data_IF_503863557544
#
_entry.id   IF_503863557544
#
_cell.length_a   1.000
_cell.length_b   1.000
_cell.length_c   1.000
_cell.angle_alpha   90.00
_cell.angle_beta   90.00
_cell.angle_gamma   90.00
#
_symmetry.space_group_name_H-M   'P 1'
#
loop_
_entity.id
_entity.type
_entity.pdbx_description
1 polymer ?
#
# COMPACT_ATOMS: atom_id res chain seq x y z
N UNK A 1 4.79 25.52 30.66
CA UNK A 1 4.80 24.14 29.72
C UNK A 1 4.02 24.98 28.22
N UNK A 2 3.29 25.02 28.16
CA UNK A 2 2.17 25.50 26.86
C UNK A 2 3.24 27.11 26.31
N UNK A 3 4.18 27.67 26.61
CA UNK A 3 4.98 29.26 26.74
C UNK A 3 6.57 28.05 25.67
N UNK A 4 6.73 27.12 26.88
CA UNK A 4 7.56 25.99 26.69
C UNK A 4 7.39 25.77 24.89
N UNK A 5 6.81 24.76 24.82
CA UNK A 5 6.09 24.36 23.88
C UNK A 5 5.85 25.47 22.49
N UNK A 6 4.75 26.47 22.49
CA UNK A 6 4.81 27.45 21.91
C UNK A 6 7.05 28.11 21.47
N UNK A 7 7.85 28.29 22.13
CA UNK A 7 8.71 28.65 22.24
C UNK A 7 9.82 27.69 21.35
N UNK A 8 9.61 26.11 21.14
CA UNK A 8 9.66 25.34 20.79
C UNK A 8 9.48 25.30 19.21
N UNK A 9 8.01 25.50 19.43
CA UNK A 9 7.91 25.63 17.71
C UNK A 9 8.16 27.00 17.14
N UNK A 10 8.41 28.24 17.78
CA UNK A 10 8.67 29.11 16.63
C UNK A 10 10.38 29.14 16.88
N UNK A 11 11.01 28.30 17.32
CA UNK A 11 12.36 28.18 17.36
C UNK A 11 12.88 26.89 16.45
N UNK A 12 11.71 26.23 15.58
CA UNK A 12 11.58 25.59 14.26
C UNK A 12 12.17 26.71 13.02
N UNK A 13 12.85 26.18 12.30
CA UNK A 13 13.39 27.07 11.34
C UNK A 13 12.20 27.63 10.56
N UNK A 14 11.72 28.58 10.33
CA UNK A 14 10.81 29.57 9.67
C UNK A 14 10.84 28.99 8.23
N UNK A 15 10.57 28.04 7.45
CA UNK A 15 10.42 27.70 6.73
C UNK A 15 9.52 28.78 5.36
N UNK A 16 10.32 28.70 4.48
CA UNK A 16 9.64 29.47 3.82
C UNK A 16 8.78 28.84 2.95
N UNK A 17 6.87 29.88 2.63
CA UNK A 17 6.31 29.05 1.74
C UNK A 17 6.88 28.41 0.73
N UNK A 18 7.52 28.62 0.01
CA UNK A 18 8.53 27.44 -0.52
C UNK A 18 8.65 26.18 -0.25
N UNK A 19 9.71 26.22 0.54
CA UNK A 19 9.68 25.53 1.72
C UNK A 19 8.30 24.55 2.29
N UNK A 20 7.26 25.16 2.40
CA UNK A 20 6.67 24.86 3.39
C UNK A 20 5.77 23.89 2.07
N UNK A 21 5.19 24.30 1.11
CA UNK A 21 4.15 23.82 0.29
C UNK A 21 4.78 22.51 -0.24
N UNK A 22 5.63 22.41 -0.81
CA UNK A 22 6.51 20.14 -0.97
C UNK A 22 6.31 19.57 -0.19
N UNK A 23 5.79 20.37 1.28
CA UNK A 23 6.10 19.08 2.59
C UNK A 23 4.15 19.35 2.64
N UNK A 24 3.56 20.18 2.72
CA UNK A 24 2.65 20.43 3.01
C UNK A 24 1.33 19.98 1.87
N UNK A 25 1.88 19.84 0.35
CA UNK A 25 1.37 19.86 -0.63
C UNK A 25 1.86 18.96 -1.73
N UNK A 26 2.69 17.93 -1.47
CA UNK A 26 3.66 17.12 -2.66
C UNK A 26 3.31 17.15 -3.70
N UNK A 27 1.54 16.46 -4.32
CA UNK A 27 0.79 16.38 -5.06
C UNK A 27 0.72 17.79 -5.95
N UNK A 28 1.18 18.63 -5.30
CA UNK A 28 1.64 20.43 -6.26
C UNK A 28 2.66 20.33 -6.71
N UNK A 29 2.32 20.27 -8.02
CA UNK A 29 3.76 20.51 -8.82
C UNK A 29 4.36 22.22 -8.16
N UNK A 30 5.75 22.19 -8.36
CA UNK A 30 6.33 23.53 -7.38
C UNK A 30 5.16 24.87 -8.32
N UNK A 31 4.74 26.05 -7.12
CA UNK A 31 3.87 26.50 -7.84
C UNK A 31 4.92 27.53 -8.50
N UNK A 32 5.05 28.27 -9.27
CA UNK A 32 5.60 29.17 -10.09
C UNK A 32 5.15 29.96 -9.18
N UNK A 33 5.27 30.59 -7.96
CA UNK A 33 5.06 31.60 -7.68
C UNK A 33 5.29 33.04 -8.20
N UNK A 34 3.88 33.50 -8.57
CA UNK A 34 4.41 35.22 -9.15
C UNK A 34 5.26 36.01 -8.48
N UNK A 35 6.61 36.90 -9.18
CA UNK A 35 7.50 37.45 -8.28
C UNK A 35 6.29 38.40 -7.67
N UNK A 36 6.39 38.71 -6.55
CA UNK A 36 5.61 39.47 -5.84
C UNK A 36 6.54 40.67 -6.19
N UNK A 37 5.97 41.48 -7.38
CA UNK A 37 6.99 42.40 -7.45
C UNK A 37 6.76 43.83 -6.05
N UNK A 38 7.68 44.68 -5.53
CA UNK A 38 7.87 44.84 -4.22
C UNK A 38 7.09 46.66 -4.88
N UNK A 39 6.19 46.60 -5.30
CA UNK A 39 5.86 47.55 -5.85
C UNK A 39 4.27 48.09 -6.10
N UNK A 40 3.53 47.14 -5.70
CA UNK A 40 1.76 47.23 -5.27
C UNK A 40 1.77 47.95 -4.17
N UNK A 41 1.64 48.63 -3.26
CA UNK A 41 0.89 49.13 -2.59
C UNK A 41 -0.56 48.13 -1.98
N UNK A 42 -0.73 46.81 -1.75
CA UNK A 42 -1.91 46.72 -1.63
C UNK A 42 -2.57 47.47 -0.37
N UNK A 43 -3.62 47.74 -0.61
CA UNK A 43 -4.66 48.34 0.59
C UNK A 43 -4.42 47.45 1.62
N UNK A 44 -4.39 47.91 3.38
CA UNK A 44 -4.19 46.96 4.50
C UNK A 44 -5.29 46.23 4.75
N UNK A 45 -6.37 46.30 4.20
CA UNK A 45 -7.33 45.35 4.59
C UNK A 45 -7.02 44.02 3.26
N UNK A 46 -7.10 44.01 1.99
CA UNK A 46 -6.75 43.40 1.08
C UNK A 46 -5.26 42.49 1.47
N UNK A 47 -4.64 43.17 1.67
CA UNK A 47 -3.42 42.57 2.72
C UNK A 47 -3.29 41.40 3.92
N UNK A 48 -4.44 41.83 4.65
CA UNK A 48 -5.02 41.51 5.78
C UNK A 48 -5.86 40.23 5.42
N UNK A 49 -6.67 40.60 4.49
CA UNK A 49 -7.45 39.10 3.96
C UNK A 49 -7.30 38.20 3.08
N UNK A 50 -5.95 38.63 2.37
CA UNK A 50 -4.60 37.29 1.96
C UNK A 50 -3.85 36.59 2.84
N UNK A 51 -3.53 37.16 3.81
CA UNK A 51 -2.68 36.60 5.11
C UNK A 51 -3.59 35.74 5.95
N UNK A 52 -4.89 35.85 5.92
CA UNK A 52 -5.90 34.92 6.67
C UNK A 52 -6.22 33.89 5.61
N UNK A 53 -6.59 34.28 4.21
CA UNK A 53 -7.00 33.46 3.42
C UNK A 53 -5.31 32.12 3.10
N UNK A 54 -4.16 32.57 3.33
CA UNK A 54 -3.58 32.14 3.20
C UNK A 54 -3.36 31.71 4.16
N UNK A 55 -3.63 31.65 5.53
CA UNK A 55 -3.45 30.87 6.80
C UNK A 55 -4.01 29.83 6.72
N UNK A 56 -5.79 30.27 6.73
CA UNK A 56 -6.89 29.57 6.38
C UNK A 56 -6.10 27.88 5.15
N UNK A 57 -6.13 28.55 3.95
CA UNK A 57 -5.33 27.18 3.30
C UNK A 57 -4.53 26.69 3.75
N UNK A 58 -3.70 26.75 4.62
CA UNK A 58 -2.25 26.28 5.42
C UNK A 58 -2.46 25.55 6.62
N UNK A 59 -3.60 26.02 7.15
CA UNK A 59 -4.20 24.90 8.14
C UNK A 59 -5.30 23.64 7.77
N UNK A 60 -5.32 24.02 6.46
CA UNK A 60 -6.45 22.87 5.75
C UNK A 60 -5.49 22.04 4.94
N UNK A 61 -4.58 22.58 4.33
CA UNK A 61 -3.27 21.62 3.55
C UNK A 61 -2.52 20.59 5.03
N UNK A 62 -2.17 21.30 6.33
CA UNK A 62 -1.68 20.88 7.00
C UNK A 62 -2.10 19.86 7.81
N UNK A 63 -3.41 19.27 7.90
CA UNK A 63 -4.35 18.47 8.17
C UNK A 63 -4.31 17.43 7.55
N UNK A 64 -3.94 17.83 5.86
CA UNK A 64 -3.99 16.50 5.37
C UNK A 64 -2.83 15.76 5.18
N UNK A 65 -1.61 15.94 5.94
CA UNK A 65 -0.43 15.16 5.93
C UNK A 65 0.34 14.07 7.12
N UNK A 66 -0.69 13.26 7.10
CA UNK A 66 -0.39 11.95 8.07
C UNK A 66 0.77 11.12 7.09
N UNK A 67 1.95 10.83 7.85
CA UNK A 67 2.77 9.66 6.89
C UNK A 67 1.71 8.52 6.37
N UNK A 68 2.23 7.77 5.78
CA UNK A 68 1.83 6.78 4.89
C UNK A 68 2.56 5.51 5.02
N UNK A 69 2.18 4.61 5.67
CA UNK A 69 2.34 3.06 5.81
C UNK A 69 2.35 2.78 4.67
N UNK A 70 4.12 1.78 4.81
CA UNK A 70 4.00 0.51 3.62
C UNK A 70 4.65 -0.40 4.72
N UNK A 71 3.94 -1.80 3.56
CA UNK A 71 4.75 -2.88 4.36
C UNK A 71 5.91 -3.25 3.72
N UNK A 72 7.08 -3.99 4.44
CA UNK A 72 8.39 -3.72 4.28
C UNK A 72 8.17 -5.28 3.59
N UNK A 73 9.60 -4.75 2.52
CA UNK A 73 9.94 -6.42 1.25
C UNK A 73 11.04 -6.65 1.32
N UNK A 74 11.48 -6.70 2.53
CA UNK A 74 13.16 -7.17 2.64
C UNK A 74 13.34 -8.35 3.78
N UNK A 75 13.80 -9.13 4.08
CA UNK A 75 14.56 -9.51 5.61
C UNK A 75 15.72 -8.57 5.95
N UNK A 76 15.24 -8.18 6.89
CA UNK A 76 16.74 -7.76 7.75
C UNK A 76 17.81 -8.71 7.56
N UNK A 77 17.89 -9.40 7.44
CA UNK A 77 18.90 -10.57 7.40
C UNK A 77 19.67 -10.79 6.32
N UNK A 78 18.88 -10.60 4.96
CA UNK A 78 18.45 -11.34 3.80
C UNK A 78 20.10 -9.79 3.44
N UNK A 79 19.24 -8.30 3.52
CA UNK A 79 19.81 -7.28 3.26
C UNK A 79 21.27 -7.08 3.32
N UNK A 80 21.26 -7.68 4.96
CA UNK A 80 22.57 -7.45 5.72
C UNK A 80 23.44 -8.33 5.01
N UNK A 81 23.61 -9.32 4.73
CA UNK A 81 24.40 -10.19 4.17
C UNK A 81 24.79 -9.32 2.33
N UNK A 82 23.75 -8.74 1.70
CA UNK A 82 24.46 -8.25 0.68
C UNK A 82 24.68 -7.05 0.32
N UNK A 83 24.34 -6.21 1.37
CA UNK A 83 24.80 -5.13 0.96
C UNK A 83 25.85 -4.05 2.70
N UNK A 84 25.67 -5.50 3.38
CA UNK A 84 26.73 -4.70 4.48
C UNK A 84 26.08 -3.77 5.34
N UNK A 85 25.04 -2.84 4.81
CA UNK A 85 24.42 -2.09 5.37
C UNK A 85 23.53 -2.44 6.21
N UNK A 86 22.54 -1.34 7.19
CA UNK A 86 21.13 -1.82 7.43
C UNK A 86 20.11 -1.39 6.23
N UNK A 87 19.27 -1.57 5.38
CA UNK A 87 18.33 -1.50 4.33
C UNK A 87 17.10 -1.85 4.61
N UNK A 88 16.28 -1.17 3.99
CA UNK A 88 14.89 -1.73 3.95
C UNK A 88 14.35 -1.40 2.65
N UNK A 89 13.21 -2.52 1.89
CA UNK A 89 13.13 -2.67 0.84
C UNK A 89 11.31 -2.37 0.85
N UNK A 90 10.52 -1.52 -0.24
CA UNK A 90 9.43 -1.49 -0.04
C UNK A 90 8.57 -2.25 -1.28
N UNK A 91 7.66 -2.24 -1.71
CA UNK A 91 7.20 -2.50 -3.16
C UNK A 91 5.71 -1.50 -2.97
N UNK A 92 5.92 -0.78 -3.77
CA UNK A 92 5.12 0.79 -4.15
C UNK A 92 4.54 0.39 -5.20
N UNK A 93 2.84 0.78 -5.33
CA UNK A 93 2.50 0.79 -6.40
C UNK A 93 2.13 2.23 -6.59
N UNK A 94 1.75 3.10 -7.40
CA UNK A 94 1.67 4.10 -7.94
C UNK A 94 0.34 4.34 -8.17
N UNK A 95 -0.49 5.46 -6.62
CA UNK A 95 -1.65 5.53 -7.15
C UNK A 95 -1.49 6.61 -8.05
N UNK A 96 -2.79 6.71 -8.74
CA UNK A 96 -3.29 7.38 -9.64
C UNK A 96 -4.78 7.44 -10.06
N UNK A 97 -5.51 8.83 -9.58
CA UNK A 97 -6.84 8.52 -10.14
C UNK A 97 -7.17 9.76 -10.95
N UNK A 98 -7.91 9.12 -11.63
CA UNK A 98 -8.75 10.65 -13.08
C UNK A 98 -9.84 11.22 -12.25
N UNK A 99 -9.62 12.68 -12.27
CA UNK A 99 -10.46 13.65 -11.58
C UNK A 99 -11.08 14.23 -12.41
N UNK A 100 -12.37 14.96 -12.17
CA UNK A 100 -12.94 16.24 -13.59
C UNK A 100 -12.31 17.10 -13.37
N UNK A 101 -12.87 17.71 -14.35
CA UNK A 101 -12.18 19.06 -14.47
C UNK A 101 -12.44 20.22 -13.31
N UNK A 102 -11.45 21.07 -13.23
CA UNK A 102 -12.12 22.05 -12.27
C UNK A 102 -13.60 22.93 -12.45
N UNK A 103 -13.25 23.33 -13.61
CA UNK A 103 -14.92 23.55 -14.01
C UNK A 103 -16.39 22.49 -13.73
N UNK A 104 -16.01 21.33 -13.76
CA UNK A 104 -17.53 21.06 -13.60
C UNK A 104 -17.34 20.51 -12.15
N UNK A 105 -16.18 20.23 -10.89
CA UNK A 105 -16.41 20.95 -9.71
C UNK A 105 -16.90 22.05 -9.31
N UNK A 106 -16.25 23.06 -10.17
CA UNK A 106 -16.56 24.33 -9.29
C UNK A 106 -17.91 24.67 -9.32
N UNK A 107 -18.42 23.81 -10.85
CA UNK A 107 -19.95 24.39 -10.87
C UNK A 107 -21.36 23.55 -10.54
N UNK A 108 -21.07 22.38 -9.94
CA UNK A 108 -21.53 21.60 -8.81
C UNK A 108 -21.17 22.22 -7.51
N UNK A 109 -20.44 22.65 -6.90
CA UNK A 109 -20.27 23.52 -5.88
C UNK A 109 -21.14 24.83 -5.54
N UNK A 110 -20.86 25.25 -6.99
CA UNK A 110 -21.86 26.57 -6.63
C UNK A 110 -23.85 25.86 -7.26
N UNK A 111 -23.68 25.56 -7.68
CA UNK A 111 -25.23 24.27 -7.79
C UNK A 111 -25.32 24.08 -5.68
N UNK A 112 -24.77 23.70 -5.58
CA UNK A 112 -24.86 23.58 -3.94
C UNK A 112 -24.65 25.00 -3.10
N UNK A 113 -24.32 25.88 -3.90
CA UNK A 113 -24.79 27.23 -2.80
C UNK A 113 -22.84 27.79 -2.19
N UNK A 114 -21.80 27.22 -2.70
CA UNK A 114 -20.96 27.30 -2.35
C UNK A 114 -19.84 28.82 -3.23
N UNK A 115 -19.78 29.39 -2.73
CA UNK A 115 -19.33 30.71 -3.84
C UNK A 115 -17.83 30.55 -3.44
N UNK A 116 -17.37 29.66 -5.00
CA UNK A 116 -15.76 29.29 -5.03
C UNK A 116 -15.19 30.69 -5.74
N UNK A 117 -14.24 31.32 -5.18
CA UNK A 117 -13.71 32.55 -5.77
C UNK A 117 -14.27 33.59 -5.42
N UNK A 118 -13.89 34.58 -4.91
CA UNK A 118 -14.19 36.04 -5.53
C UNK A 118 -13.79 36.83 -6.86
N UNK A 119 -14.56 38.04 -6.80
CA UNK A 119 -14.66 38.28 -8.23
C UNK A 119 -12.91 39.49 -8.83
N UNK A 120 -12.18 38.81 -8.16
CA UNK A 120 -11.01 39.64 -8.50
C UNK A 120 -10.72 39.17 -10.20
N UNK A 121 -9.82 39.63 -10.60
CA UNK A 121 -9.24 40.05 -11.78
C UNK A 121 -8.65 38.32 -12.33
N UNK A 122 -7.95 38.13 -11.14
CA UNK A 122 -6.75 36.88 -10.99
C UNK A 122 -7.74 35.65 -11.30
N UNK A 123 -8.68 35.13 -10.33
CA UNK A 123 -9.39 34.39 -10.57
C UNK A 123 -10.54 34.21 -11.94
N UNK A 124 -10.93 35.52 -12.40
CA UNK A 124 -11.40 35.38 -13.83
C UNK A 124 -10.55 34.75 -15.03
N UNK A 125 -9.40 35.20 -14.26
CA UNK A 125 -8.27 34.94 -15.50
C UNK A 125 -8.00 33.58 -15.13
N UNK A 126 -8.07 32.85 -13.84
CA UNK A 126 -7.75 31.38 -14.32
C UNK A 126 -8.88 30.59 -14.28
N UNK A 127 -10.02 31.06 -14.10
CA UNK A 127 -11.04 30.00 -14.48
C UNK A 127 -11.55 29.58 -16.17
N UNK A 128 -10.88 30.94 -16.95
CA UNK A 128 -10.18 31.20 -18.29
C UNK A 128 -9.69 30.07 -19.10
N UNK A 129 -8.39 29.88 -17.78
CA UNK A 129 -7.26 29.23 -18.83
C UNK A 129 -7.52 27.68 -18.71
N UNK A 130 -6.46 26.79 -19.85
CA UNK A 130 -6.54 25.54 -19.85
C UNK A 130 -6.20 24.75 -18.67
N UNK A 131 -5.81 25.09 -17.70
CA UNK A 131 -5.79 24.12 -16.95
C UNK A 131 -6.85 23.81 -15.61
N UNK A 132 -8.35 24.77 -15.67
CA UNK A 132 -9.55 25.06 -15.54
C UNK A 132 -10.25 23.82 -15.85
N UNK A 133 -10.20 23.47 -17.59
CA UNK A 133 -10.92 22.93 -18.28
C UNK A 133 -10.72 21.59 -18.63
N UNK A 134 -9.30 21.16 -18.16
CA UNK A 134 -8.98 20.41 -18.15
C UNK A 134 -9.37 18.80 -18.22
N UNK A 135 -10.13 18.37 -18.88
CA UNK A 135 -10.66 16.72 -18.62
C UNK A 135 -9.98 15.53 -17.97
N UNK A 136 -8.80 15.42 -18.69
CA UNK A 136 -7.52 14.61 -18.39
C UNK A 136 -6.83 14.86 -16.85
N UNK A 137 -7.24 14.75 -15.62
CA UNK A 137 -6.53 15.44 -14.61
C UNK A 137 -6.27 13.91 -13.71
N UNK A 138 -5.20 13.89 -14.11
CA UNK A 138 -4.75 12.77 -13.34
C UNK A 138 -3.90 13.20 -12.01
N UNK A 139 -4.78 12.71 -10.98
CA UNK A 139 -4.55 13.09 -9.37
C UNK A 139 -3.43 11.98 -8.93
N UNK A 140 -2.04 11.80 -8.87
CA UNK A 140 -1.29 10.82 -8.34
C UNK A 140 -1.67 11.13 -6.60
N UNK A 141 -1.41 10.24 -5.93
CA UNK A 141 -1.25 9.85 -4.20
C UNK A 141 0.19 10.85 -4.41
N UNK A 142 0.21 11.66 -3.10
CA UNK A 142 1.31 12.37 -2.93
C UNK A 142 2.48 11.06 -2.35
N UNK A 143 2.66 10.62 -1.18
CA UNK A 143 3.04 9.43 -0.92
C UNK A 143 3.86 8.66 -2.15
N UNK A 144 2.98 8.13 -2.84
CA UNK A 144 3.39 6.79 -3.76
C UNK A 144 3.95 7.93 -5.03
N UNK A 145 3.68 8.80 -5.38
CA UNK A 145 4.85 9.70 -6.89
C UNK A 145 6.08 10.16 -6.23
N UNK A 146 5.65 10.38 -4.72
CA UNK A 146 7.02 10.88 -4.30
C UNK A 146 7.91 10.19 -3.94
N UNK A 147 7.85 8.61 -3.78
CA UNK A 147 8.81 7.83 -3.64
C UNK A 147 9.32 7.06 -5.11
N UNK A 148 8.30 6.74 -5.98
CA UNK A 148 8.43 6.04 -7.82
C UNK A 148 8.54 7.12 -8.27
N UNK A 149 8.84 8.25 -7.93
CA UNK A 149 9.15 9.35 -9.14
C UNK A 149 9.87 10.69 -8.77
N UNK A 150 10.30 11.09 -7.58
CA UNK A 150 10.81 12.17 -7.16
C UNK A 150 11.88 11.58 -6.83
N UNK A 151 11.54 10.77 -5.88
CA UNK A 151 13.16 10.05 -4.87
C UNK A 151 14.41 9.60 -6.20
N UNK A 152 15.63 10.13 -5.38
CA UNK A 152 16.60 10.06 -6.12
C UNK A 152 17.92 9.32 -5.35
N UNK A 153 18.56 8.55 -5.87
CA UNK A 153 19.66 7.88 -4.52
C UNK A 153 20.30 9.12 -4.48
N UNK A 154 20.97 9.18 -2.87
CA UNK A 154 21.23 10.05 -1.96
C UNK A 154 20.34 11.22 -1.45
N UNK A 155 19.36 10.72 -1.89
CA UNK A 155 18.05 11.55 -1.09
C UNK A 155 17.51 11.22 0.40
N UNK A 156 17.45 12.01 1.59
CA UNK A 156 17.07 11.31 2.84
C UNK A 156 15.56 11.61 3.06
N UNK A 157 15.28 10.36 3.30
CA UNK A 157 13.88 10.21 3.71
C UNK A 157 13.69 10.38 5.25
N UNK A 158 12.55 10.83 5.73
CA UNK A 158 12.18 10.85 7.20
C UNK A 158 11.31 9.31 7.32
N UNK A 159 11.83 8.22 8.17
CA UNK A 159 10.70 6.83 8.00
C UNK A 159 10.56 6.80 9.80
N UNK A 160 9.62 5.93 9.99
CA UNK A 160 9.30 5.16 10.73
C UNK A 160 9.02 3.72 11.51
N UNK A 161 9.70 3.11 12.33
CA UNK A 161 9.40 1.92 11.86
C UNK A 161 8.08 1.34 12.91
N UNK A 162 7.20 1.11 12.51
CA UNK A 162 5.74 0.45 13.10
C UNK A 162 6.15 -1.19 13.41
N UNK A 163 6.02 -1.54 14.85
CA UNK A 163 5.49 -3.18 14.98
C UNK A 163 4.22 -3.63 14.57
N UNK A 164 4.72 -4.69 13.65
CA UNK A 164 2.95 -5.23 13.14
C UNK A 164 3.00 -6.79 13.73
N UNK A 165 1.84 -6.95 14.13
CA UNK A 165 1.57 -8.00 14.14
C UNK A 165 1.76 -9.25 13.07
N UNK A 166 2.37 -8.78 12.14
CA UNK A 166 2.13 -9.40 11.11
C UNK A 166 3.43 -10.11 11.11
N UNK A 167 3.95 -11.21 11.66
CA UNK A 167 5.10 -11.95 11.71
C UNK A 167 5.35 -13.60 11.51
N UNK A 168 5.94 -14.11 11.21
CA UNK A 168 6.63 -15.41 11.36
C UNK A 168 5.73 -15.57 12.19
N UNK A 169 5.49 -17.20 12.10
CA UNK A 169 4.94 -18.11 13.83
C UNK A 169 6.50 -18.32 14.28
N UNK A 170 6.00 -17.81 15.84
CA UNK A 170 7.19 -18.71 16.90
C UNK A 170 7.75 -20.21 16.97
N UNK A 171 6.66 -20.66 15.96
CA UNK A 171 7.05 -22.42 15.76
C UNK A 171 7.54 -22.91 13.87
N UNK A 172 9.02 -22.54 14.09
CA UNK A 172 8.97 -22.92 12.71
C UNK A 172 8.69 -23.76 11.93
N UNK A 173 8.07 -25.11 12.88
CA UNK A 173 6.99 -26.16 11.87
C UNK A 173 5.77 -26.43 11.63
N UNK A 174 5.61 -25.28 11.71
CA UNK A 174 4.18 -24.85 11.76
C UNK A 174 4.01 -24.13 10.01
N UNK A 175 3.46 -24.83 8.80
CA UNK A 175 3.11 -24.65 7.64
C UNK A 175 2.71 -23.30 7.44
N UNK A 176 3.02 -22.90 6.39
CA UNK A 176 2.46 -21.44 6.19
C UNK A 176 1.64 -21.21 4.85
N UNK A 177 0.71 -20.26 4.95
CA UNK A 177 -0.36 -20.43 3.71
C UNK A 177 0.11 -18.33 3.32
N UNK A 178 0.38 -18.02 2.43
CA UNK A 178 0.35 -17.04 2.26
C UNK A 178 -0.72 -16.49 1.14
N UNK A 179 -1.54 -15.50 1.18
CA UNK A 179 -2.40 -14.88 -0.13
C UNK A 179 -2.32 -13.34 -0.06
N UNK A 180 -1.53 -13.08 -2.22
CA UNK A 180 -1.84 -11.93 -2.04
C UNK A 180 -2.00 -11.34 -2.79
N UNK A 181 -2.66 -10.26 -3.57
CA UNK A 181 -2.89 -9.83 -5.01
C UNK A 181 -1.94 -8.32 -4.97
N UNK A 182 -0.99 -8.21 -6.27
CA UNK A 182 -0.55 -7.29 -6.46
C UNK A 182 0.73 -6.65 -5.50
N UNK A 183 0.38 -5.58 -5.00
CA UNK A 183 1.79 -4.94 -4.06
C UNK A 183 1.23 -5.52 -2.70
N UNK A 184 0.47 -6.31 -2.61
CA UNK A 184 0.46 -7.25 -1.40
C UNK A 184 1.02 -8.35 -1.53
N UNK A 185 2.00 -8.97 -2.33
CA UNK A 185 2.88 -9.20 -2.20
C UNK A 185 4.01 -8.88 -1.05
N UNK A 186 4.54 -7.77 -1.19
CA UNK A 186 5.54 -6.98 -0.16
C UNK A 186 5.89 -7.52 0.95
N UNK A 187 5.01 -8.06 1.96
CA UNK A 187 5.58 -9.27 3.33
C UNK A 187 5.81 -10.28 3.02
N UNK A 188 5.24 -10.92 2.07
CA UNK A 188 5.84 -12.41 1.49
C UNK A 188 7.37 -12.64 0.66
N UNK A 189 7.40 -11.43 -0.25
CA UNK A 189 8.78 -11.45 -0.25
C UNK A 189 9.90 -10.95 0.91
N UNK A 190 9.81 -10.76 1.91
CA UNK A 190 10.62 -10.62 3.06
C UNK A 190 10.50 -11.77 3.58
N UNK A 191 9.17 -12.94 3.58
CA UNK A 191 9.36 -14.11 4.32
C UNK A 191 10.46 -14.48 3.62
N UNK A 192 10.25 -14.98 2.47
CA UNK A 192 10.89 -15.96 1.37
C UNK A 192 12.32 -15.81 1.90
N UNK A 193 12.83 -14.19 1.10
CA UNK A 193 14.39 -13.78 1.86
C UNK A 193 14.47 -14.77 2.89
N UNK A 194 13.96 -14.57 4.42
CA UNK A 194 14.46 -14.64 5.52
C UNK A 194 14.36 -16.02 5.49
N UNK A 195 13.31 -16.36 5.10
CA UNK A 195 13.91 -18.46 4.94
C UNK A 195 15.19 -18.72 4.13
N UNK A 196 15.12 -17.83 2.95
CA UNK A 196 16.50 -18.43 2.02
C UNK A 196 17.69 -18.02 3.28
N UNK A 197 17.59 -16.85 4.23
CA UNK A 197 18.96 -17.14 4.85
C UNK A 197 18.94 -18.26 5.82
N UNK A 198 18.15 -18.94 5.99
CA UNK A 198 17.68 -20.28 7.24
C UNK A 198 18.22 -21.23 6.73
N UNK A 199 18.33 -21.29 5.31
CA UNK A 199 18.29 -22.52 4.67
C UNK A 199 17.48 -22.95 4.16
N UNK A 200 16.24 -22.15 4.47
CA UNK A 200 14.69 -22.71 4.30
C UNK A 200 14.15 -22.80 5.75
N UNK A 201 12.70 -22.84 5.55
CA UNK A 201 11.56 -23.13 6.93
C UNK A 201 11.53 -24.68 7.06
N UNK A 202 11.38 -25.31 8.24
CA UNK A 202 10.77 -26.39 8.79
C UNK A 202 9.64 -27.21 8.02
N UNK A 203 8.89 -26.01 7.66
CA UNK A 203 7.35 -26.79 6.98
C UNK A 203 6.90 -26.21 5.79
N UNK A 204 5.48 -26.82 5.04
CA UNK A 204 5.17 -26.56 3.78
C UNK A 204 5.25 -24.43 3.81
N UNK A 205 5.57 -23.99 3.07
CA UNK A 205 5.04 -22.69 2.82
C UNK A 205 5.12 -22.55 1.30
N UNK A 206 3.20 -22.36 1.39
CA UNK A 206 2.64 -21.96 -0.24
C UNK A 206 2.19 -20.40 0.05
N UNK A 207 2.01 -20.08 -1.62
CA UNK A 207 1.96 -19.06 -1.67
C UNK A 207 0.84 -18.87 -3.11
N UNK A 208 -0.33 -18.37 -2.73
CA UNK A 208 -1.50 -18.03 -3.54
C UNK A 208 -0.85 -16.06 -3.80
N UNK A 209 -1.03 -16.27 -5.71
CA UNK A 209 -0.53 -14.75 -5.82
C UNK A 209 -1.24 -14.44 -6.83
N UNK A 210 -1.96 -13.30 -7.15
CA UNK A 210 -2.73 -12.53 -7.98
C UNK A 210 -2.32 -11.50 -8.51
N UNK A 211 -2.48 -11.37 -10.02
CA UNK A 211 -2.26 -10.01 -10.90
C UNK A 211 -3.14 -9.86 -12.05
N UNK A 212 -2.53 -9.01 -13.03
CA UNK A 212 -4.21 -8.71 -14.00
C UNK A 212 -3.44 -9.66 -15.16
N UNK A 213 -1.86 -9.94 -15.62
CA UNK A 213 -1.67 -10.53 -16.46
C UNK A 213 -0.05 -10.78 -16.30
N UNK A 214 0.79 -12.38 -16.78
CA UNK A 214 1.54 -12.45 -16.24
C UNK A 214 2.80 -12.06 -16.88
N UNK A 215 3.12 -10.85 -18.18
CA UNK A 215 4.07 -10.69 -18.57
C UNK A 215 3.60 -8.89 -18.22
N UNK A 216 3.12 -8.40 -17.82
CA UNK A 216 2.70 -6.81 -17.43
C UNK A 216 3.09 -6.60 -15.65
N UNK A 217 2.39 -6.89 -14.88
CA UNK A 217 2.26 -6.94 -13.71
C UNK A 217 2.69 -8.34 -12.78
N UNK A 218 3.20 -9.44 -12.82
CA UNK A 218 3.36 -10.34 -12.29
C UNK A 218 4.64 -9.71 -11.30
N UNK A 219 4.85 -9.72 -10.14
CA UNK A 219 5.90 -8.84 -9.36
C UNK A 219 6.67 -9.62 -9.02
N UNK A 220 7.80 -9.28 -8.94
CA UNK A 220 9.30 -10.71 -8.19
C UNK A 220 8.99 -11.88 -9.12
N UNK A 221 8.37 -12.10 -10.24
CA UNK A 221 8.38 -13.34 -11.04
C UNK A 221 9.57 -13.98 -11.07
N UNK A 222 11.57 -13.64 -11.47
CA UNK A 222 11.90 -14.28 -11.42
C UNK A 222 12.20 -14.91 -10.14
N UNK A 223 12.39 -14.00 -8.69
CA UNK A 223 12.80 -14.45 -7.40
C UNK A 223 12.01 -15.43 -7.29
N UNK A 224 10.08 -15.74 -7.54
CA UNK A 224 9.55 -16.36 -7.07
C UNK A 224 9.64 -17.59 -7.77
N UNK A 225 10.31 -17.80 -8.83
CA UNK A 225 10.70 -18.72 -10.02
C UNK A 225 11.61 -19.88 -9.48
N UNK A 226 13.03 -18.52 -8.66
CA UNK A 226 13.51 -19.23 -8.72
C UNK A 226 13.67 -20.01 -6.73
N UNK A 227 12.49 -19.72 -6.12
CA UNK A 227 12.97 -20.27 -5.00
C UNK A 227 11.90 -21.67 -5.13
N UNK A 228 10.64 -21.31 -6.13
CA UNK A 228 10.22 -22.94 -6.25
C UNK A 228 11.00 -23.76 -7.24
N UNK A 229 11.91 -23.39 -8.50
CA UNK A 229 12.72 -23.86 -8.56
C UNK A 229 13.98 -24.62 -7.53
N UNK A 230 14.47 -24.09 -6.02
CA UNK A 230 15.21 -24.57 -5.44
C UNK A 230 14.17 -25.19 -4.97
N UNK A 231 12.89 -25.43 -4.52
CA UNK A 231 12.24 -26.47 -3.71
C UNK A 231 12.44 -27.56 -4.88
N UNK A 232 11.99 -27.63 -5.75
CA UNK A 232 12.28 -28.82 -6.75
C UNK A 232 13.41 -29.80 -6.71
N UNK A 233 14.43 -28.87 -6.53
CA UNK A 233 15.81 -29.44 -6.17
C UNK A 233 16.27 -29.97 -5.00
N UNK A 234 15.07 -29.45 -4.28
CA UNK A 234 15.66 -29.61 -2.64
C UNK A 234 14.91 -31.15 -2.07
N UNK A 235 13.24 -31.35 -2.54
CA UNK A 235 12.79 -32.74 -3.11
C UNK A 235 13.28 -33.46 -3.38
N UNK A 236 14.23 -33.78 -4.25
CA UNK A 236 14.84 -34.32 -4.33
C UNK A 236 16.09 -35.05 -3.65
N UNK A 237 16.71 -34.52 -2.98
CA UNK A 237 17.57 -34.46 -2.24
C UNK A 237 17.43 -34.81 -0.25
N UNK A 238 16.22 -34.91 -0.18
CA UNK A 238 15.48 -35.90 1.15
C UNK A 238 15.56 -34.91 2.53
N UNK A 239 15.58 -33.44 1.95
CA UNK A 239 15.83 -31.82 2.87
C UNK A 239 14.61 -31.56 3.12
N UNK A 240 14.34 -31.43 4.76
CA UNK A 240 13.15 -31.41 5.36
C UNK A 240 13.06 -29.57 5.32
N UNK A 241 13.58 -29.36 4.51
CA UNK A 241 13.95 -27.58 4.09
C UNK A 241 12.80 -27.13 2.88
N UNK A 242 11.95 -26.24 3.66
CA UNK A 242 11.35 -25.67 2.33
C UNK A 242 11.20 -23.97 2.04
N UNK A 243 11.24 -23.73 0.83
CA UNK A 243 11.64 -22.20 0.08
C UNK A 243 10.02 -21.75 0.08
N UNK A 244 9.72 -22.56 -1.12
CA UNK A 244 8.32 -22.11 -1.67
C UNK A 244 7.46 -23.83 -2.20
N UNK A 245 7.42 -24.02 -1.66
CA UNK A 245 6.45 -25.89 -2.17
C UNK A 245 5.71 -25.15 -3.13
N UNK A 246 4.49 -23.98 -3.17
CA UNK A 246 3.71 -24.10 -3.73
C UNK A 246 3.18 -22.80 -4.30
N UNK A 247 3.24 -22.69 -5.66
CA UNK A 247 3.03 -21.13 -5.98
C UNK A 247 1.81 -21.49 -7.05
N UNK A 248 1.09 -20.94 -6.60
CA UNK A 248 -0.55 -20.69 -7.41
C UNK A 248 -0.61 -19.66 -7.86
N UNK A 249 -1.06 -19.22 -8.83
CA UNK A 249 -1.00 -18.00 -9.74
C UNK A 249 -2.60 -17.56 -10.21
N UNK A 250 -2.74 -16.81 -9.99
CA UNK A 250 -4.38 -16.01 -10.23
C UNK A 250 -3.95 -14.81 -11.53
N UNK A 251 -4.29 -14.97 -12.84
CA UNK A 251 -4.44 -13.65 -13.94
C UNK A 251 -6.02 -13.48 -13.51
N UNK A 252 -6.26 -12.33 -13.61
CA UNK A 252 -7.68 -11.80 -13.57
C UNK A 252 -7.87 -10.75 -14.84
N UNK A 253 -7.09 -10.88 -16.05
CA UNK A 253 -7.23 -9.49 -17.05
C UNK A 253 -6.37 -10.92 -18.55
N UNK A 254 -5.36 -12.28 -18.12
CA UNK A 254 -4.96 -12.56 -19.23
C UNK A 254 -5.57 -12.55 -20.35
N UNK A 255 -5.10 -12.64 -21.68
CA UNK A 255 -6.71 -12.97 -22.62
C UNK A 255 -5.94 -14.56 -23.32
N UNK A 256 -7.25 -14.52 -23.89
CA UNK A 256 -8.27 -16.12 -23.98
C UNK A 256 -8.10 -17.14 -23.13
N UNK A 257 -7.86 -16.47 -21.38
CA UNK A 257 -8.40 -16.92 -20.37
C UNK A 257 -9.62 -16.50 -19.25
N UNK A 258 -10.52 -17.14 -18.31
CA UNK A 258 -11.44 -16.98 -18.00
C UNK A 258 -10.46 -15.90 -16.42
N UNK A 259 -11.24 -14.85 -16.00
CA UNK A 259 -10.85 -14.13 -15.23
C UNK A 259 -10.95 -14.73 -13.70
N UNK A 260 -9.43 -14.91 -13.44
CA UNK A 260 -9.06 -15.90 -12.18
C UNK A 260 -8.87 -14.83 -10.96
N UNK A 261 -9.01 -14.69 -9.57
CA UNK A 261 -8.93 -14.59 -8.33
C UNK A 261 -7.95 -15.47 -7.51
N UNK A 262 -7.25 -15.07 -6.41
CA UNK A 262 -6.69 -15.75 -5.82
C UNK A 262 -8.16 -16.78 -4.38
N UNK A 263 -9.18 -15.81 -4.70
CA UNK A 263 -9.60 -17.21 -3.63
C UNK A 263 -10.51 -18.13 -4.59
N UNK A 264 -10.62 -18.13 -6.02
CA UNK A 264 -10.74 -18.97 -6.67
C UNK A 264 -9.64 -20.28 -7.01
N UNK A 265 -8.16 -19.92 -7.02
CA UNK A 265 -7.62 -20.95 -6.96
C UNK A 265 -7.06 -21.42 -5.22
N UNK A 266 -7.67 -20.76 -4.26
CA UNK A 266 -8.18 -21.15 -3.11
C UNK A 266 -9.08 -22.26 -3.10
N UNK A 267 -10.03 -21.94 -3.91
CA UNK A 267 -11.19 -23.16 -3.89
C UNK A 267 -10.66 -24.28 -4.56
N UNK A 268 -10.02 -24.11 -5.74
CA UNK A 268 -9.35 -25.10 -6.25
C UNK A 268 -8.46 -26.23 -5.41
N UNK A 269 -7.81 -25.35 -4.25
CA UNK A 269 -6.71 -26.34 -3.83
C UNK A 269 -7.47 -25.84 -2.68
N UNK A 270 -8.69 -26.46 -2.14
CA UNK A 270 -9.42 -26.57 -0.82
C UNK A 270 -8.76 -27.53 0.12
N UNK A 271 -8.50 -28.54 -0.20
CA UNK A 271 -8.10 -30.20 0.16
C UNK A 271 -7.02 -29.61 0.63
N UNK A 272 -5.81 -29.33 0.29
CA UNK A 272 -4.53 -28.99 0.24
C UNK A 272 -4.67 -28.02 1.44
N UNK A 273 -5.38 -26.80 1.76
CA UNK A 273 -5.63 -25.62 2.69
C UNK A 273 -6.07 -26.10 3.63
N UNK A 274 -7.32 -26.84 3.41
CA UNK A 274 -7.93 -27.56 4.40
C UNK A 274 -6.99 -28.04 5.52
N UNK A 275 -6.16 -29.21 4.54
CA UNK A 275 -5.34 -30.48 5.31
C UNK A 275 -4.34 -29.55 5.68
N UNK A 276 -3.66 -28.27 5.64
CA UNK A 276 -3.28 -27.79 5.99
C UNK A 276 -2.98 -26.80 7.77
N UNK A 277 -4.04 -26.33 7.74
CA UNK A 277 -5.01 -25.72 8.63
C UNK A 277 -5.86 -26.18 9.60
N UNK A 278 -6.06 -28.14 9.33
CA UNK A 278 -6.46 -28.73 10.02
C UNK A 278 -5.70 -29.71 10.87
N UNK A 279 -4.90 -30.63 10.26
CA UNK A 279 -3.81 -31.04 10.26
C UNK A 279 -2.70 -30.69 11.03
N UNK A 280 -2.48 -29.77 10.15
CA UNK A 280 -1.04 -29.21 10.77
C UNK A 280 -0.97 -28.00 11.13
N UNK A 281 -1.94 -27.72 11.81
CA UNK A 281 -1.85 -26.55 12.35
C UNK A 281 -1.58 -24.86 11.69
N UNK A 282 -1.50 -24.96 10.38
CA UNK A 282 -0.92 -23.87 9.71
C UNK A 282 -1.35 -22.47 9.88
N UNK A 283 -0.85 -20.88 9.51
CA UNK A 283 -0.86 -20.14 9.85
C UNK A 283 -1.48 -19.53 8.42
N UNK A 284 -2.34 -18.87 8.19
CA UNK A 284 -2.96 -18.03 7.02
C UNK A 284 -2.99 -16.32 6.95
N UNK A 285 -2.03 -16.43 6.17
CA UNK A 285 -1.18 -14.54 5.89
C UNK A 285 -2.03 -14.05 4.96
N UNK A 286 -2.74 -12.89 4.97
CA UNK A 286 -3.93 -12.52 4.14
C UNK A 286 -3.01 -10.98 3.87
N UNK A 287 -2.55 -10.43 2.49
CA UNK A 287 -2.11 -9.09 2.03
C UNK A 287 -2.70 -8.52 1.20
N UNK A 288 -3.17 -7.23 1.11
CA UNK A 288 -4.03 -6.53 0.35
C UNK A 288 -5.16 -5.83 0.01
N UNK A 289 -5.62 -5.81 -0.91
CA UNK A 289 -7.03 -4.74 -0.71
C UNK A 289 -7.92 -5.54 0.21
N UNK A 290 -8.91 -5.21 1.63
CA UNK A 290 -9.62 -5.68 1.82
C UNK A 290 -10.95 -6.20 1.24
N UNK A 291 -11.29 -5.88 -0.16
CA UNK A 291 -12.37 -6.88 -0.57
C UNK A 291 -11.85 -8.19 -1.10
N UNK A 292 -10.40 -8.22 -1.03
CA UNK A 292 -9.40 -9.48 -1.89
C UNK A 292 -9.61 -10.65 -0.07
N UNK A 293 -8.82 -9.64 0.90
CA UNK A 293 -9.30 -10.40 2.30
C UNK A 293 -10.57 -10.99 2.41
N UNK A 294 -11.39 -10.62 2.08
CA UNK A 294 -13.04 -10.11 3.10
C UNK A 294 -12.98 -11.64 1.55
N UNK A 295 -13.24 -11.92 -0.04
CA UNK A 295 -13.14 -12.57 -0.50
C UNK A 295 -12.62 -14.09 -0.01
N UNK A 296 -11.19 -14.34 0.02
CA UNK A 296 -10.47 -15.56 0.40
C UNK A 296 -10.67 -15.88 1.60
N UNK A 297 -11.72 -15.04 3.18
CA UNK A 297 -12.22 -15.62 4.60
C UNK A 297 -13.44 -16.16 3.95
N UNK A 298 -14.15 -15.08 2.94
CA UNK A 298 -15.56 -16.19 2.55
C UNK A 298 -15.71 -17.58 1.81
N UNK A 299 -14.45 -17.60 0.39
CA UNK A 299 -14.36 -18.95 0.44
C UNK A 299 -13.63 -19.83 1.01
N UNK A 300 -13.17 -19.30 1.90
CA UNK A 300 -12.40 -20.49 3.04
C UNK A 300 -13.49 -20.64 4.19
N UNK A 301 -14.44 -20.19 4.62
CA UNK A 301 -15.43 -20.52 5.43
C UNK A 301 -16.65 -21.34 4.23
N UNK A 302 -16.68 -21.24 3.11
CA UNK A 302 -17.17 -22.37 1.95
C UNK A 302 -16.68 -23.59 1.63
N UNK A 303 -15.47 -23.51 1.59
CA UNK A 303 -14.49 -24.67 1.24
C UNK A 303 -14.64 -25.34 2.96
N UNK A 304 -14.46 -24.90 4.14
CA UNK A 304 -14.90 -25.65 4.95
C UNK A 304 -16.58 -26.20 5.39
N UNK A 305 -16.95 -25.61 5.23
CA UNK A 305 -18.80 -25.76 5.31
C UNK A 305 -18.63 -27.43 4.41
N UNK A 306 -18.20 -27.25 2.80
CA UNK A 306 -18.46 -28.69 1.88
C UNK A 306 -17.80 -29.24 2.60
N UNK A 307 -16.18 -29.27 3.06
CA UNK A 307 -15.86 -30.76 3.46
C UNK A 307 -15.36 -31.14 4.28
N UNK A 308 -16.03 -30.15 5.07
CA UNK A 308 -16.43 -30.48 7.31
C UNK A 308 -17.81 -31.29 7.41
N UNK A 309 -18.51 -31.70 6.62
CA UNK A 309 -20.02 -32.25 6.36
C UNK A 309 -21.04 -30.98 7.18
N UNK A 310 -20.71 -29.91 6.80
CA UNK A 310 -21.57 -28.63 7.75
C UNK A 310 -22.45 -27.72 6.84
N UNK A 311 -22.71 -26.83 7.76
CA UNK A 311 -23.80 -25.97 6.96
C UNK A 311 -22.82 -24.56 7.12
N UNK A 312 -23.31 -23.53 6.46
CA UNK A 312 -22.14 -22.04 6.47
C UNK A 312 -22.48 -21.43 8.00
N UNK A 313 -22.73 -21.68 9.04
CA UNK A 313 -22.69 -21.30 10.38
C UNK A 313 -21.44 -22.22 10.30
N UNK A 314 -21.51 -23.72 10.55
CA UNK A 314 -19.99 -24.21 10.72
C UNK A 314 -18.81 -23.62 10.16
N UNK A 315 -18.79 -23.17 8.86
CA UNK A 315 -17.73 -23.16 7.81
C UNK A 315 -17.17 -21.44 8.95
N UNK A 316 -18.37 -20.54 8.73
CA UNK A 316 -18.18 -19.52 9.53
C UNK A 316 -17.26 -19.34 10.94
N UNK A 317 -17.86 -20.33 11.85
CA UNK A 317 -17.15 -20.81 13.17
C UNK A 317 -15.46 -21.19 12.60
N UNK A 318 -15.31 -22.03 12.06
CA UNK A 318 -13.92 -22.24 11.44
C UNK A 318 -13.00 -21.17 11.20
N UNK A 319 -13.55 -19.98 10.55
CA UNK A 319 -13.06 -18.51 10.23
C UNK A 319 -12.74 -18.28 11.67
N UNK A 320 -13.87 -18.09 12.26
CA UNK A 320 -13.62 -17.27 13.38
C UNK A 320 -12.93 -18.00 14.47
N UNK A 321 -12.63 -19.42 14.49
CA UNK A 321 -11.71 -20.16 15.48
C UNK A 321 -10.14 -19.68 15.67
N UNK A 322 -10.05 -19.93 13.59
CA UNK A 322 -8.62 -19.55 12.90
C UNK A 322 -8.45 -18.07 14.01
N UNK A 323 -8.98 -16.70 13.45
CA UNK A 323 -8.93 -15.45 13.93
C UNK A 323 -8.75 -16.02 15.14
N UNK A 324 -9.36 -16.16 16.57
CA UNK A 324 -9.37 -15.78 17.85
C UNK A 324 -7.98 -16.89 18.19
N UNK A 325 -7.20 -18.32 17.42
CA UNK A 325 -6.02 -18.55 17.71
C UNK A 325 -5.20 -18.08 17.20
N UNK A 326 -5.04 -16.54 15.86
CA UNK A 326 -3.82 -16.18 15.54
C UNK A 326 -3.72 -16.88 14.57
N UNK A 327 -4.05 -17.86 13.69
CA UNK A 327 -3.88 -18.79 12.48
C UNK A 327 -3.76 -18.14 11.01
N UNK A 328 -5.44 -17.10 11.17
CA UNK A 328 -5.62 -15.69 10.60
C UNK A 328 -4.59 -14.65 10.78
N UNK A 329 -4.28 -14.13 9.78
CA UNK A 329 -3.46 -12.51 10.29
C UNK A 329 -3.31 -12.20 8.93
N UNK A 330 -3.89 -11.02 8.84
CA UNK A 330 -4.35 -10.01 7.99
C UNK A 330 -3.49 -8.50 8.00
N UNK A 331 -3.27 -8.13 6.74
CA UNK A 331 -2.38 -6.65 6.64
C UNK A 331 -3.48 -5.97 5.64
N UNK A 332 -4.01 -5.49 5.76
CA UNK A 332 -5.25 -5.02 4.37
C UNK A 332 -5.54 -3.74 4.40
N UNK A 333 -5.28 -2.95 3.16
CA UNK A 333 -5.87 -1.56 2.75
C UNK A 333 -6.78 -1.39 2.38
N UNK A 334 -7.54 -0.24 2.14
CA UNK A 334 -8.28 0.46 1.03
C UNK A 334 -7.59 0.96 -0.19
#
# INVERSE_FOLDING_TARGET
AAQQAYEACVRSPLLSLRELLPLLAPSFSRPRLPRLSSSSTFDEDEEAASTQELGLILSLLAAAHAPRAYTIASSPKALARETGTRSVALCVGLVAEQRESLAITTARLEEHGFKIFGSSSAVRSARRGPLFHQEDRLFFGACSSFITQQLRPGDVLKALIKPSSFRLPADVKRPIIMVAAGTGIAPFIAFLREFACLGGWLAPVVLFFGCQRANKDFLYREELLRYKARQDAAEESQGKKHFLTHLFLAFSREPGQPKTYVQHKIAEQRNLVLQLLQEQQATLYICGRTAMAAGVTKTLAHAAAETLGGDEARGNAFVHDLRKSRRIVEEVWA
#
